data_IF_055660515246
#
_entry.id   IF_055660515246
#
_cell.length_a   1.000
_cell.length_b   1.000
_cell.length_c   1.000
_cell.angle_alpha   90.00
_cell.angle_beta   90.00
_cell.angle_gamma   90.00
#
_symmetry.space_group_name_H-M   'P 1'
#
loop_
_entity.id
_entity.type
_entity.pdbx_description
1 polymer ?
#
# COMPACT_ATOMS: atom_id res chain seq x y z
N UNK A 1 -2.19 6.73 3.68
CA UNK A 1 -3.05 5.85 3.45
C UNK A 1 -2.79 4.44 3.91
N UNK A 2 -3.63 3.86 4.92
CA UNK A 2 -3.01 2.84 5.58
C UNK A 2 -3.51 1.79 4.96
N UNK A 3 -2.99 0.27 5.59
CA UNK A 3 -3.39 -0.80 5.11
C UNK A 3 -4.92 -1.65 4.17
N UNK A 4 -5.71 -0.66 5.28
CA UNK A 4 -7.37 -0.92 5.15
C UNK A 4 -7.72 -0.30 3.97
N UNK A 5 -6.71 0.85 3.58
CA UNK A 5 -7.02 1.74 2.69
C UNK A 5 -6.35 1.36 1.24
N UNK A 6 -5.21 0.73 0.97
CA UNK A 6 -4.76 -0.18 -0.19
C UNK A 6 -5.57 -0.96 -0.12
N UNK A 7 -6.01 -1.58 0.43
CA UNK A 7 -6.24 -3.11 0.14
C UNK A 7 -8.67 -2.84 -0.52
N UNK A 8 -9.01 -1.66 0.24
CA UNK A 8 -9.78 -0.35 -0.48
C UNK A 8 -9.66 -0.46 -2.33
N UNK A 9 -8.60 0.22 -2.16
CA UNK A 9 -8.22 0.18 -3.59
C UNK A 9 -7.83 -0.71 -4.28
N UNK A 10 -7.61 -2.08 -4.21
CA UNK A 10 -7.71 -2.84 -4.98
C UNK A 10 -8.57 -3.37 -5.34
N UNK A 11 -9.53 -3.64 -3.90
CA UNK A 11 -11.51 -4.26 -4.74
C UNK A 11 -11.86 -3.16 -5.92
N UNK A 12 -11.81 -1.48 -5.88
CA UNK A 12 -12.37 -0.93 -6.50
C UNK A 12 -12.01 -1.17 -7.83
N UNK A 13 -10.54 -1.76 -8.13
CA UNK A 13 -9.61 -1.20 -9.11
C UNK A 13 -10.27 -2.59 -10.06
N UNK A 14 -10.74 -3.89 -9.14
CA UNK A 14 -11.29 -4.82 -10.04
C UNK A 14 -12.46 -5.19 -9.56
N UNK A 15 -13.33 -4.25 -9.46
CA UNK A 15 -14.90 -4.36 -9.28
C UNK A 15 -15.42 -5.48 -8.03
N UNK A 16 -14.64 -5.82 -6.92
CA UNK A 16 -14.76 -6.76 -6.17
C UNK A 16 -15.26 -6.38 -4.67
N UNK A 17 -16.05 -6.65 -4.23
CA UNK A 17 -17.09 -6.46 -2.90
C UNK A 17 -16.42 -7.30 -1.89
N UNK A 18 -15.72 -8.26 -1.72
CA UNK A 18 -15.51 -9.15 -0.16
C UNK A 18 -13.77 -9.14 -0.50
N UNK A 19 -13.61 -9.31 0.40
CA UNK A 19 -12.31 -9.56 1.70
C UNK A 19 -11.36 -10.68 0.96
N UNK A 20 -12.55 -12.00 0.75
CA UNK A 20 -12.18 -13.68 0.46
C UNK A 20 -11.67 -13.39 -1.51
N UNK A 21 -12.06 -12.61 -1.83
CA UNK A 21 -11.76 -12.56 -3.36
C UNK A 21 -10.52 -11.52 -3.35
N UNK A 22 -10.29 -10.95 -2.50
CA UNK A 22 -9.18 -10.02 -2.16
C UNK A 22 -8.14 -10.81 -1.76
N UNK A 23 -8.43 -11.49 -0.73
CA UNK A 23 -7.36 -12.79 -0.18
C UNK A 23 -6.82 -13.70 -1.35
N UNK A 24 -7.26 -13.84 -1.80
CA UNK A 24 -7.45 -14.76 -3.36
C UNK A 24 -6.43 -14.29 -4.24
N UNK A 25 -6.41 -12.88 -4.90
CA UNK A 25 -5.78 -11.75 -5.63
C UNK A 25 -4.47 -11.76 -4.88
N UNK A 26 -4.30 -11.13 -3.70
CA UNK A 26 -3.15 -11.12 -3.12
C UNK A 26 -2.49 -12.62 -2.65
N UNK A 27 -2.96 -13.58 -3.02
CA UNK A 27 -2.53 -14.91 -2.14
C UNK A 27 -1.93 -14.68 -0.75
N UNK A 28 -2.90 -14.48 0.13
CA UNK A 28 -2.80 -13.70 1.42
C UNK A 28 -3.84 -14.50 2.24
N UNK A 29 -3.95 -15.12 3.41
CA UNK A 29 -4.81 -15.47 4.06
C UNK A 29 -5.66 -14.71 4.43
N UNK A 30 -7.41 -15.19 4.54
CA UNK A 30 -8.22 -14.02 5.15
C UNK A 30 -8.10 -13.48 6.68
N UNK A 31 -7.48 -14.07 7.70
CA UNK A 31 -7.09 -14.15 8.68
C UNK A 31 -6.21 -12.66 8.41
N UNK A 32 -5.11 -12.69 8.06
CA UNK A 32 -4.26 -11.79 7.99
C UNK A 32 -4.73 -10.63 7.22
N UNK A 33 -5.79 -10.20 6.56
CA UNK A 33 -6.56 -9.73 5.76
C UNK A 33 -7.40 -8.74 6.92
N UNK A 34 -7.85 -9.68 7.53
CA UNK A 34 -8.67 -9.40 8.82
C UNK A 34 -7.94 -8.47 10.02
N UNK A 35 -6.69 -9.06 10.44
CA UNK A 35 -5.44 -7.95 11.19
C UNK A 35 -5.46 -6.48 10.26
N UNK A 36 -5.61 -6.42 9.06
CA UNK A 36 -4.99 -5.13 8.79
C UNK A 36 -6.51 -4.48 8.53
N UNK A 37 -7.30 -4.78 8.25
CA UNK A 37 -8.74 -3.93 8.49
C UNK A 37 -8.99 -3.46 9.60
N UNK A 38 -8.50 -4.19 10.91
CA UNK A 38 -8.96 -3.82 12.07
C UNK A 38 -7.27 -3.17 12.57
N UNK A 39 -6.55 -2.65 11.97
CA UNK A 39 -5.45 -1.81 12.28
C UNK A 39 -4.02 -2.70 13.50
N UNK A 40 -4.78 -3.91 13.48
CA UNK A 40 -3.77 -4.91 13.84
C UNK A 40 -2.62 -4.99 13.90
N UNK A 41 -2.78 -5.01 13.00
CA UNK A 41 -1.09 -4.72 11.97
C UNK A 41 -1.06 -4.31 10.81
N UNK A 42 0.32 -3.99 10.13
CA UNK A 42 0.25 -3.14 8.92
C UNK A 42 0.98 -4.36 8.13
N UNK A 43 0.75 -3.84 6.69
CA UNK A 43 1.84 -4.77 5.71
C UNK A 43 3.20 -4.84 6.34
N UNK A 44 3.53 -5.82 6.11
CA UNK A 44 5.30 -6.04 5.94
C UNK A 44 5.62 -5.81 4.82
N UNK A 45 7.10 -6.28 4.84
CA UNK A 45 7.71 -5.82 3.14
C UNK A 45 7.36 -6.30 2.17
N UNK A 46 7.35 -7.94 2.16
CA UNK A 46 6.61 -8.90 1.56
C UNK A 46 5.51 -8.38 0.74
N UNK A 47 4.10 -8.09 1.93
CA UNK A 47 2.68 -7.76 1.39
C UNK A 47 3.19 -6.54 0.53
N UNK A 48 3.72 -5.64 0.90
CA UNK A 48 3.67 -4.48 0.33
C UNK A 48 4.18 -4.67 -1.35
N UNK A 49 5.23 -5.42 -1.62
CA UNK A 49 5.29 -5.72 -2.66
C UNK A 49 4.41 -6.32 -3.44
N UNK A 50 3.85 -6.87 -2.76
CA UNK A 50 2.38 -7.73 -3.53
C UNK A 50 1.52 -6.36 -4.34
N UNK A 51 0.85 -5.67 -2.85
CA UNK A 51 -0.14 -5.07 -3.21
C UNK A 51 0.43 -3.63 -4.24
N UNK A 52 1.83 -3.54 -4.16
CA UNK A 52 2.27 -2.26 -5.05
C UNK A 52 2.24 -2.89 -6.66
N UNK A 53 2.52 -4.20 -7.14
CA UNK A 53 2.10 -5.13 -8.32
C UNK A 53 0.37 -4.92 -8.65
N UNK A 54 -0.45 -5.06 -7.40
CA UNK A 54 -1.59 -4.94 -8.03
C UNK A 54 -2.05 -3.48 -8.26
N UNK A 55 -1.57 -2.74 -7.45
CA UNK A 55 -2.01 -1.10 -8.01
C UNK A 55 -1.07 -0.30 -8.81
N UNK A 56 -0.04 -1.13 -9.35
CA UNK A 56 0.71 -0.24 -10.31
C UNK A 56 1.48 0.92 -9.81
N UNK A 57 2.17 0.49 -8.39
CA UNK A 57 2.88 1.17 -7.79
C UNK A 57 4.09 0.89 -7.18
N UNK A 58 4.99 2.15 -7.04
CA UNK A 58 6.29 0.99 -6.43
C UNK A 58 6.36 0.92 -4.87
N UNK A 59 7.17 -0.14 -4.78
CA UNK A 59 7.00 -0.35 -3.50
C UNK A 59 7.80 0.60 -2.35
N UNK A 60 8.51 1.59 -2.63
CA UNK A 60 9.04 2.56 -1.75
C UNK A 60 7.88 3.19 -1.65
N UNK A 61 6.99 3.56 -2.34
CA UNK A 61 5.60 4.51 -2.33
C UNK A 61 4.95 4.03 -1.40
N UNK A 62 4.59 2.27 -0.88
CA UNK A 62 3.96 1.52 -0.53
C UNK A 62 4.37 1.51 1.12
N UNK A 63 5.64 1.47 1.22
CA UNK A 63 7.02 1.09 2.26
C UNK A 63 6.56 2.70 2.73
N UNK A 64 6.88 3.88 2.52
CA UNK A 64 6.65 5.00 3.35
C UNK A 64 5.32 5.07 3.86
N UNK A 65 4.01 4.97 2.95
CA UNK A 65 2.99 5.29 3.52
C UNK A 65 2.85 4.82 4.65
N UNK A 66 3.21 3.27 4.36
CA UNK A 66 2.89 2.44 5.92
C UNK A 66 3.66 2.73 6.83
N UNK A 67 4.96 2.80 6.65
CA UNK A 67 6.06 3.57 7.77
C UNK A 67 5.48 4.97 8.47
N UNK A 68 4.52 5.82 7.52
CA UNK A 68 3.66 6.90 8.33
C UNK A 68 3.10 6.48 8.89
N UNK A 69 1.94 5.68 8.46
CA UNK A 69 0.99 5.12 9.52
C UNK A 69 1.33 4.64 10.71
N UNK A 70 2.42 4.29 10.78
CA UNK A 70 2.96 3.44 11.96
C UNK A 70 3.63 4.86 13.00
N UNK A 71 4.11 5.34 12.67
CA UNK A 71 4.68 6.72 12.72
C UNK A 71 3.89 8.04 13.45
N UNK A 72 2.88 7.33 13.50
CA UNK A 72 1.77 8.20 14.09
C UNK A 72 1.80 8.19 15.59
N UNK A 73 2.27 7.44 16.09
CA UNK A 73 2.54 6.79 17.35
C UNK A 73 3.72 7.65 18.23
N UNK A 74 4.22 8.17 17.27
CA UNK A 74 5.90 8.41 17.41
C UNK A 74 6.40 10.08 16.65
N UNK A 75 7.63 10.43 16.99
CA UNK A 75 7.76 11.73 17.01
C UNK A 75 8.45 11.61 15.39
N UNK A 76 8.31 10.42 14.69
CA UNK A 76 8.97 10.52 13.20
C UNK A 76 7.69 10.85 12.29
N UNK A 77 6.38 11.06 12.65
CA UNK A 77 5.43 11.05 11.51
C UNK A 77 5.55 11.81 10.23
N UNK A 78 5.77 13.19 10.93
CA UNK A 78 6.22 14.31 9.92
C UNK A 78 7.45 13.78 8.87
N UNK A 79 8.40 13.01 9.04
CA UNK A 79 9.42 12.70 8.57
C UNK A 79 8.93 11.75 7.60
N UNK A 80 8.27 10.89 7.93
CA UNK A 80 7.89 9.40 7.03
C UNK A 80 6.77 10.24 5.94
N UNK A 81 6.19 11.27 6.40
CA UNK A 81 4.99 11.17 5.71
C UNK A 81 5.56 12.24 4.62
N UNK A 82 6.51 13.30 4.67
CA UNK A 82 7.51 13.87 3.90
C UNK A 82 8.11 12.86 2.75
N UNK A 83 8.44 11.67 3.04
CA UNK A 83 9.34 10.64 2.66
C UNK A 83 8.34 9.90 1.28
N UNK A 84 7.01 9.78 2.40
CA UNK A 84 6.00 9.26 1.18
C UNK A 84 5.97 10.24 0.30
N UNK A 85 5.87 11.24 0.09
CA UNK A 85 5.23 12.21 -0.60
C UNK A 85 6.72 12.46 -1.60
N UNK A 86 7.67 12.31 -1.10
CA UNK A 86 9.01 12.45 -2.42
C UNK A 86 9.41 10.90 -3.23
N UNK A 87 8.73 9.93 -2.56
CA UNK A 87 8.57 8.62 -3.44
C UNK A 87 7.28 8.31 -4.66
N UNK A 88 6.36 9.44 -4.28
CA UNK A 88 5.14 9.41 -4.92
C UNK A 88 5.64 10.50 -6.27
N UNK A 89 6.25 11.32 -6.00
CA UNK A 89 6.87 12.09 -6.75
C UNK A 89 7.53 11.64 -8.07
N UNK A 90 8.85 10.64 -7.41
CA UNK A 90 9.56 9.78 -8.17
C UNK A 90 8.80 8.56 -9.15
N UNK A 91 7.80 8.02 -8.54
CA UNK A 91 7.06 7.22 -9.47
C UNK A 91 6.23 8.16 -10.32
N UNK A 92 6.04 9.13 -10.21
CA UNK A 92 5.07 9.86 -11.42
C UNK A 92 6.32 10.44 -12.68
N UNK A 93 7.40 10.43 -11.97
CA UNK A 93 8.32 11.12 -13.24
C UNK A 93 8.67 9.39 -13.71
N UNK A 94 8.65 8.15 -13.45
CA UNK A 94 9.23 7.39 -13.77
C UNK A 94 7.93 6.36 -14.66
N UNK A 95 6.74 6.93 -13.83
CA UNK A 95 6.06 6.29 -15.52
C UNK A 95 6.13 7.37 -16.48
N UNK A 96 6.08 8.83 -16.30
CA UNK A 96 6.06 9.46 -17.76
C UNK A 96 7.02 9.39 -18.79
N UNK A 97 8.36 8.43 -18.12
CA UNK A 97 9.59 8.39 -18.90
C UNK A 97 9.15 7.07 -19.92
N UNK A 98 8.28 6.17 -19.17
CA UNK A 98 7.69 5.26 -19.71
C UNK A 98 6.63 4.83 -21.02
N UNK A 99 5.60 6.48 -20.83
CA UNK A 99 4.69 6.50 -21.95
C UNK A 99 5.52 7.66 -22.83
N UNK A 100 7.00 8.00 -22.91
CA UNK A 100 7.32 8.54 -24.06
C UNK A 100 7.85 7.48 -24.90
N UNK A 101 8.08 6.08 -24.61
CA UNK A 101 8.68 5.07 -25.16
C UNK A 101 7.36 4.64 -26.05
#
# INVERSE_FOLDING_TARGET
>A
MNSAGFLDAIKEKYGIKTDYRLSRILKISPSRISMYRSSKREFDEDTCKLVAIELDETVEFLLAEIRAVRATRTKHEAAWRRFARLAKKARRCAKGRRREK
#
